data_IF_804531286449
#
_entry.id   IF_804531286449
#
_cell.length_a   1.000
_cell.length_b   1.000
_cell.length_c   1.000
_cell.angle_alpha   90.00
_cell.angle_beta   90.00
_cell.angle_gamma   90.00
#
_symmetry.space_group_name_H-M   'P 1'
#
loop_
_entity.id
_entity.type
_entity.pdbx_description
1 polymer ?
#
# COMPACT_ATOMS: atom_id res chain seq x y z
N UNK A 1 1.55 24.10 -37.03
CA UNK A 1 0.71 23.07 -38.16
C UNK A 1 1.71 21.89 -37.49
N UNK A 2 2.40 21.50 -37.01
CA UNK A 2 3.35 19.74 -36.56
C UNK A 2 3.29 20.03 -35.14
N UNK A 3 3.69 20.92 -34.90
CA UNK A 3 3.97 20.46 -32.73
C UNK A 3 2.67 20.42 -32.10
N UNK A 4 2.20 21.59 -31.77
CA UNK A 4 0.73 21.26 -31.17
C UNK A 4 0.09 19.63 -31.61
N UNK A 5 0.12 19.32 -32.54
CA UNK A 5 -0.74 17.57 -32.96
C UNK A 5 0.46 16.46 -32.06
N UNK A 6 1.64 16.64 -32.25
CA UNK A 6 2.64 15.68 -31.05
C UNK A 6 2.27 16.23 -29.58
N UNK A 7 2.41 17.49 -29.06
CA UNK A 7 1.85 17.54 -27.84
C UNK A 7 0.79 17.43 -27.45
N UNK A 8 -0.67 17.57 -28.23
CA UNK A 8 -1.94 17.27 -27.62
C UNK A 8 -1.87 15.76 -27.72
N UNK A 9 -0.83 15.07 -28.78
CA UNK A 9 -1.38 13.44 -28.21
C UNK A 9 -0.32 13.16 -27.21
N UNK A 10 0.45 13.83 -26.55
CA UNK A 10 1.54 13.53 -25.25
C UNK A 10 0.36 13.50 -24.56
N UNK A 11 -0.30 14.75 -23.96
CA UNK A 11 -1.29 15.00 -22.78
C UNK A 11 -2.40 13.77 -23.21
N UNK A 12 -3.50 13.65 -24.69
CA UNK A 12 -4.07 12.46 -24.15
C UNK A 12 -3.44 11.20 -23.54
N UNK A 13 -2.24 10.78 -23.87
CA UNK A 13 -1.34 9.92 -23.38
C UNK A 13 -1.37 9.60 -21.88
N UNK A 14 -1.03 10.97 -21.30
CA UNK A 14 -1.13 11.18 -19.95
C UNK A 14 -2.23 11.45 -19.43
N UNK A 15 -2.80 11.93 -19.95
CA UNK A 15 -4.51 11.53 -19.20
C UNK A 15 -4.96 9.94 -19.07
N UNK A 16 -4.58 9.32 -20.10
CA UNK A 16 -5.06 8.00 -20.47
C UNK A 16 -4.63 7.25 -19.18
N UNK A 17 -3.31 6.91 -18.78
CA UNK A 17 -2.19 6.64 -17.83
C UNK A 17 -2.78 7.50 -16.46
N UNK A 18 -3.04 7.95 -16.35
CA UNK A 18 -3.96 8.78 -15.22
C UNK A 18 -5.11 8.09 -14.77
N UNK A 19 -5.91 8.16 -16.36
CA UNK A 19 -7.43 7.80 -15.71
C UNK A 19 -7.40 6.27 -15.16
N UNK A 20 -6.27 5.06 -15.94
CA UNK A 20 -5.72 3.33 -15.61
C UNK A 20 -5.42 3.86 -13.89
N UNK A 21 -5.05 4.85 -13.21
CA UNK A 21 -4.15 4.84 -12.26
C UNK A 21 -5.37 5.02 -11.08
N UNK A 22 -6.17 6.10 -11.43
CA UNK A 22 -7.33 7.20 -10.27
C UNK A 22 -7.52 6.67 -9.80
N UNK A 23 -8.67 5.73 -10.05
CA UNK A 23 -9.90 4.37 -9.24
C UNK A 23 -8.61 3.85 -8.15
N UNK A 24 -7.19 3.56 -8.52
CA UNK A 24 -6.42 2.64 -7.50
C UNK A 24 -6.10 3.75 -6.71
N UNK A 25 -5.53 4.77 -7.27
CA UNK A 25 -5.26 5.73 -5.32
C UNK A 25 -6.29 6.29 -4.90
N UNK A 26 -7.63 6.41 -5.59
CA UNK A 26 -8.69 6.28 -4.24
C UNK A 26 -9.55 5.33 -3.50
N UNK A 27 -9.31 3.75 -4.03
CA UNK A 27 -9.31 2.74 -3.52
C UNK A 27 -8.52 2.97 -2.42
N UNK A 28 -6.89 3.31 -2.73
CA UNK A 28 -5.98 3.20 -1.66
C UNK A 28 -6.21 4.34 -0.94
N UNK A 29 -6.04 5.37 -1.19
CA UNK A 29 -6.38 6.65 0.03
C UNK A 29 -7.70 6.01 1.10
N UNK A 30 -8.59 5.48 1.30
CA UNK A 30 -9.80 4.96 1.83
C UNK A 30 -8.29 4.43 2.68
N UNK A 31 -7.62 3.27 2.51
CA UNK A 31 -6.53 2.87 3.61
C UNK A 31 -5.74 3.89 3.99
N UNK A 32 -5.10 4.38 3.03
CA UNK A 32 -4.46 5.60 3.92
C UNK A 32 -4.59 6.34 4.52
N UNK A 33 -6.02 7.07 4.75
CA UNK A 33 -6.43 8.02 5.46
C UNK A 33 -6.58 7.41 7.08
N UNK A 34 -7.15 5.82 6.90
CA UNK A 34 -7.00 4.75 8.00
C UNK A 34 -6.11 5.02 8.30
N UNK A 35 -5.04 4.48 8.00
CA UNK A 35 -3.55 4.22 8.68
C UNK A 35 -3.34 5.64 9.44
N UNK A 36 -3.10 6.44 8.73
CA UNK A 36 -2.72 7.82 9.15
C UNK A 36 -3.19 8.08 10.29
N UNK A 37 -5.02 8.39 10.47
CA UNK A 37 -5.64 8.74 11.90
C UNK A 37 -5.21 7.20 12.89
N UNK A 38 -5.01 5.91 12.09
CA UNK A 38 -4.43 5.10 13.54
C UNK A 38 -3.22 5.34 14.21
N UNK A 39 -2.43 5.96 13.08
CA UNK A 39 -0.99 6.26 13.27
C UNK A 39 -1.24 7.47 14.76
N UNK A 40 -1.69 8.31 14.03
CA UNK A 40 -2.38 10.09 14.54
C UNK A 40 -3.02 9.77 15.99
N UNK A 41 -3.63 8.77 16.29
CA UNK A 41 -4.21 8.28 17.22
C UNK A 41 -3.12 7.80 18.22
N UNK A 42 -2.61 6.83 18.30
CA UNK A 42 -1.64 6.34 18.57
C UNK A 42 -0.64 7.11 19.26
N UNK A 43 0.04 8.00 18.33
CA UNK A 43 0.96 9.59 18.97
C UNK A 43 0.51 10.17 20.18
N UNK A 44 -0.70 10.76 19.89
CA UNK A 44 -1.52 11.34 20.77
C UNK A 44 -1.81 10.46 22.21
N UNK A 45 -2.15 9.23 21.78
CA UNK A 45 -1.84 8.70 22.90
C UNK A 45 -0.52 8.39 24.21
N UNK A 46 0.42 8.59 23.95
CA UNK A 46 1.98 8.89 23.99
C UNK A 46 2.25 7.20 24.00
N UNK A 47 1.31 6.39 23.19
CA UNK A 47 2.36 4.81 23.08
C UNK A 47 2.96 5.33 21.85
N UNK A 48 3.95 4.48 21.66
CA UNK A 48 5.01 3.57 20.48
C UNK A 48 4.05 3.23 19.67
N UNK A 49 4.14 3.86 18.33
CA UNK A 49 3.25 3.48 17.40
C UNK A 49 3.71 2.02 16.68
N UNK A 50 2.86 1.33 16.49
CA UNK A 50 2.94 -0.24 15.81
C UNK A 50 1.56 -0.52 15.09
N UNK A 51 1.40 -0.27 13.94
CA UNK A 51 0.56 -0.63 12.84
C UNK A 51 0.63 -2.18 13.14
N UNK A 52 -1.50 -2.43 13.20
CA UNK A 52 -1.41 -3.98 12.79
C UNK A 52 -2.41 -3.86 12.07
N UNK A 53 -2.87 -4.95 11.22
CA UNK A 53 -3.98 -5.37 9.79
C UNK A 53 -5.05 -4.69 10.55
N UNK A 54 -5.58 -5.55 11.73
CA UNK A 54 -6.91 -5.26 12.15
C UNK A 54 -7.28 -3.77 12.85
N UNK A 55 -5.32 -3.23 13.32
CA UNK A 55 -6.23 -1.62 14.04
C UNK A 55 -7.13 -1.14 12.67
N UNK A 56 -6.72 -0.99 11.43
CA UNK A 56 -7.75 -0.61 10.46
C UNK A 56 -8.61 -0.89 9.70
N UNK A 57 -9.23 -2.66 9.83
CA UNK A 57 -10.02 -3.33 9.37
C UNK A 57 -9.41 -4.05 8.44
N UNK A 58 -8.35 -3.93 7.86
CA UNK A 58 -7.55 -5.19 6.59
C UNK A 58 -7.70 -6.28 6.77
N UNK A 59 -7.77 -7.58 6.21
CA UNK A 59 -7.71 -8.57 6.47
C UNK A 59 -6.08 -8.98 6.69
N UNK A 60 -5.57 -9.54 7.70
CA UNK A 60 -4.17 -9.45 7.58
C UNK A 60 -3.88 -10.60 6.73
N UNK A 61 -4.81 -11.67 6.43
CA UNK A 61 -4.39 -13.08 5.43
C UNK A 61 -3.94 -12.19 3.98
N UNK A 62 -4.47 -11.41 4.15
CA UNK A 62 -4.02 -10.34 2.70
C UNK A 62 -2.17 -9.82 2.69
N UNK A 63 -1.93 -9.63 3.95
CA UNK A 63 -1.26 -9.08 3.93
C UNK A 63 -0.22 -9.72 4.28
N UNK A 64 1.34 -9.29 3.67
CA UNK A 64 2.92 -10.15 3.87
C UNK A 64 3.90 -9.92 5.12
N UNK A 65 3.40 -8.96 5.67
CA UNK A 65 4.24 -8.49 7.14
C UNK A 65 3.92 -7.77 8.22
N UNK A 66 2.18 -6.97 7.77
CA UNK A 66 1.69 -6.53 9.67
C UNK A 66 0.34 -7.65 9.79
N UNK A 67 0.55 -8.83 9.60
CA UNK A 67 -0.43 -9.87 10.38
C UNK A 67 -0.48 -9.00 11.82
N UNK A 68 -1.40 -9.14 12.33
CA UNK A 68 -1.84 -9.57 14.20
C UNK A 68 -1.59 -10.93 14.72
N UNK A 69 0.27 -10.65 15.32
CA UNK A 69 1.08 -11.57 15.45
C UNK A 69 -0.27 -12.95 16.02
N UNK A 70 0.53 -13.84 14.88
CA UNK A 70 1.84 -14.66 15.51
C UNK A 70 2.79 -14.77 14.72
N UNK A 71 4.31 -15.08 15.51
CA UNK A 71 5.31 -14.76 15.06
C UNK A 71 6.19 -16.24 15.19
N UNK A 72 7.42 -16.12 14.60
CA UNK A 72 7.87 -16.34 13.50
C UNK A 72 8.64 -17.09 12.19
N UNK A 73 8.64 -17.35 11.13
CA UNK A 73 9.45 -18.34 10.03
C UNK A 73 8.80 -19.81 9.97
N UNK A 74 8.37 -19.03 8.18
CA UNK A 74 9.25 -19.13 7.25
C UNK A 74 9.11 -20.24 6.40
N UNK A 75 9.01 -20.72 5.12
CA UNK A 75 9.06 -21.67 4.61
C UNK A 75 9.47 -21.54 3.05
N UNK A 76 9.90 -20.89 2.91
CA UNK A 76 11.20 -20.32 1.66
C UNK A 76 12.52 -20.13 2.81
N UNK A 77 12.81 -19.34 4.18
CA UNK A 77 13.82 -20.01 4.40
C UNK A 77 14.48 -21.27 5.08
N UNK A 78 13.63 -21.88 4.89
CA UNK A 78 13.87 -23.95 5.51
C UNK A 78 14.32 -24.37 4.46
N UNK A 79 13.91 -24.20 2.93
CA UNK A 79 14.51 -24.72 1.93
C UNK A 79 16.05 -24.34 2.03
N UNK A 80 16.27 -23.20 2.23
CA UNK A 80 17.59 -22.91 1.77
C UNK A 80 18.71 -23.52 2.63
N UNK A 81 18.03 -23.66 4.05
CA UNK A 81 19.11 -24.11 4.87
C UNK A 81 19.11 -25.88 4.97
N UNK A 82 18.96 -26.10 4.28
CA UNK A 82 18.78 -27.82 3.54
C UNK A 82 18.90 -28.28 3.05
N UNK A 83 19.55 -27.42 1.51
CA UNK A 83 20.47 -27.73 0.65
C UNK A 83 21.96 -26.93 0.62
N UNK A 84 22.08 -27.45 2.32
CA UNK A 84 23.74 -27.45 2.66
C UNK A 84 24.18 -29.13 3.39
#
# INVERSE_FOLDING_TARGET
LKFEVAWSLGDILMGLMALINLPVIVILGRIAVRCANDYTAQRKKGLDPKFTASSIGLDPSELDYWQDKKAPASAKDAAEKAAV
#
